data_IF_774274340511
#
_entry.id   IF_774274340511
#
_cell.length_a   1.000
_cell.length_b   1.000
_cell.length_c   1.000
_cell.angle_alpha   90.00
_cell.angle_beta   90.00
_cell.angle_gamma   90.00
#
_symmetry.space_group_name_H-M   'P 1'
#
loop_
_entity.id
_entity.type
_entity.pdbx_description
1 polymer ?
#
# COMPACT_ATOMS: atom_id res chain seq x y z
N UNK A 1 15.39 -15.90 7.95
CA UNK A 1 16.77 -14.97 7.22
C UNK A 1 15.65 -14.84 6.21
N UNK A 2 15.20 -13.91 5.83
CA UNK A 2 14.69 -13.73 4.33
C UNK A 2 15.16 -12.70 3.81
N UNK A 3 16.12 -13.43 2.48
CA UNK A 3 17.20 -12.24 1.83
C UNK A 3 16.65 -12.19 0.92
N UNK A 4 15.59 -10.21 1.25
CA UNK A 4 15.34 -10.01 0.32
C UNK A 4 16.09 -9.31 -0.64
N UNK A 5 15.79 -9.46 -2.00
CA UNK A 5 16.36 -9.80 -3.45
C UNK A 5 16.68 -8.05 -3.65
N UNK A 6 17.78 -7.80 -3.76
CA UNK A 6 18.06 -6.55 -4.62
C UNK A 6 17.25 -5.95 -5.84
N UNK A 7 16.58 -7.04 -6.42
CA UNK A 7 15.84 -7.11 -7.82
C UNK A 7 14.46 -6.69 -7.43
N UNK A 8 14.34 -7.48 -6.34
CA UNK A 8 12.45 -6.60 -5.82
C UNK A 8 12.30 -5.28 -5.12
N UNK A 9 13.67 -5.18 -4.49
CA UNK A 9 13.31 -3.72 -3.98
C UNK A 9 13.10 -2.65 -5.01
N UNK A 10 14.36 -3.12 -6.38
CA UNK A 10 14.00 -1.96 -7.58
C UNK A 10 13.04 -2.35 -8.55
N UNK A 11 12.67 -3.53 -8.92
CA UNK A 11 11.49 -3.80 -9.39
C UNK A 11 9.73 -3.06 -8.22
N UNK A 12 9.97 -2.91 -7.20
CA UNK A 12 8.85 -2.39 -6.36
C UNK A 12 9.49 -0.72 -6.66
N UNK A 13 10.44 -0.19 -6.43
CA UNK A 13 10.29 1.30 -6.91
C UNK A 13 9.81 1.72 -8.20
N UNK A 14 9.69 0.94 -9.11
CA UNK A 14 9.33 1.07 -10.07
C UNK A 14 8.21 1.01 -10.50
N UNK A 15 7.05 0.40 -9.69
CA UNK A 15 5.91 -0.05 -9.45
C UNK A 15 4.73 1.02 -9.67
N UNK A 16 3.97 1.97 -10.20
CA UNK A 16 3.25 2.96 -10.26
C UNK A 16 2.15 2.79 -8.93
N UNK A 17 1.74 1.40 -8.46
CA UNK A 17 1.09 1.45 -7.07
C UNK A 17 2.08 1.73 -6.03
N UNK A 18 2.96 1.22 -5.67
CA UNK A 18 4.09 1.51 -4.55
C UNK A 18 4.39 3.17 -4.70
N UNK A 19 4.56 3.75 -5.81
CA UNK A 19 4.87 4.83 -5.83
C UNK A 19 3.43 6.04 -5.85
N UNK A 20 2.51 5.52 -5.54
CA UNK A 20 0.99 6.33 -4.98
C UNK A 20 1.46 5.80 -3.73
N UNK A 21 1.40 4.96 -3.37
CA UNK A 21 1.37 4.42 -1.72
C UNK A 21 2.47 5.66 -1.06
N UNK A 22 3.44 5.32 -1.63
CA UNK A 22 5.07 6.57 -0.80
C UNK A 22 4.42 7.56 -0.82
N UNK A 23 3.61 8.29 -1.65
CA UNK A 23 2.34 9.44 -1.54
C UNK A 23 1.43 9.85 -0.22
N UNK A 24 1.05 8.64 0.95
CA UNK A 24 0.62 8.37 1.89
C UNK A 24 1.53 8.83 2.65
N UNK A 25 1.39 10.03 3.64
CA UNK A 25 2.08 10.79 4.31
C UNK A 25 0.91 11.79 5.65
N UNK A 26 1.57 11.87 6.89
CA UNK A 26 0.65 12.75 7.73
C UNK A 26 0.08 13.91 7.23
N UNK A 27 0.65 14.51 5.89
CA UNK A 27 -0.04 15.70 5.09
C UNK A 27 -0.90 15.34 4.11
N UNK A 28 -0.50 13.99 3.10
CA UNK A 28 -1.35 13.49 2.69
C UNK A 28 -2.00 12.06 3.49
N UNK A 29 -3.14 12.38 4.01
CA UNK A 29 -3.26 10.80 4.37
C UNK A 29 -4.50 10.30 4.04
N UNK A 30 -4.62 10.15 2.50
CA UNK A 30 -5.41 9.28 1.69
C UNK A 30 -4.67 9.07 -0.02
N UNK A 31 -4.75 8.42 0.16
CA UNK A 31 -4.25 8.15 -1.64
C UNK A 31 -5.46 7.04 -2.59
N UNK A 32 -6.00 7.01 -3.67
CA UNK A 32 -6.86 6.61 -4.12
C UNK A 32 -5.66 5.51 -5.29
N UNK A 33 -6.62 4.28 -5.32
CA UNK A 33 -5.10 3.44 -6.25
C UNK A 33 -6.48 2.35 -6.85
N UNK A 34 -6.56 2.51 -8.18
CA UNK A 34 -7.82 2.06 -9.01
C UNK A 34 -9.28 1.50 -7.93
N UNK A 35 -9.54 0.26 -7.21
CA UNK A 35 -11.09 0.30 -6.29
C UNK A 35 -10.54 1.01 -5.26
N UNK A 36 -9.50 0.56 -4.68
CA UNK A 36 -9.16 0.81 -3.31
C UNK A 36 -9.01 2.42 -2.95
N UNK A 37 -9.26 2.83 -1.53
CA UNK A 37 -9.04 4.05 -0.89
C UNK A 37 -8.64 3.78 -0.19
N UNK A 38 -6.77 4.39 -0.04
CA UNK A 38 -6.10 4.05 0.35
C UNK A 38 -6.16 5.33 2.09
N UNK A 39 -6.29 5.01 3.39
CA UNK A 39 -6.66 6.53 4.51
C UNK A 39 -5.42 5.63 5.60
N UNK A 40 -4.20 6.56 5.90
CA UNK A 40 -3.81 6.80 7.10
C UNK A 40 -4.14 7.19 8.03
N UNK A 41 -4.60 6.55 9.04
CA UNK A 41 -5.58 7.23 10.46
C UNK A 41 -4.74 7.60 11.19
N UNK A 42 -5.15 7.92 12.32
CA UNK A 42 -4.76 8.65 13.22
C UNK A 42 -3.79 8.29 14.85
N UNK A 43 -3.62 6.44 14.69
CA UNK A 43 -2.66 5.73 14.88
C UNK A 43 -1.90 5.17 13.88
N UNK A 44 -1.24 5.60 12.91
CA UNK A 44 -0.58 5.66 11.70
C UNK A 44 -0.97 4.08 10.86
N UNK A 45 -2.44 3.34 11.23
CA UNK A 45 -2.67 2.45 10.46
C UNK A 45 -3.26 3.07 9.17
N UNK A 46 -3.07 1.81 7.91
CA UNK A 46 -3.37 2.02 6.48
C UNK A 46 -4.71 1.04 6.47
N UNK A 47 -5.91 1.93 6.15
CA UNK A 47 -7.37 1.55 6.24
C UNK A 47 -7.34 0.88 4.64
N UNK A 48 -7.77 0.26 3.92
CA UNK A 48 -7.98 -0.31 2.78
C UNK A 48 -9.19 -0.67 2.54
N UNK A 49 -10.11 0.09 1.68
CA UNK A 49 -11.40 0.48 1.54
C UNK A 49 -12.08 0.02 0.26
N UNK A 50 -12.71 -0.60 -0.62
CA UNK A 50 -13.21 -0.65 -1.87
C UNK A 50 -14.83 -1.53 -1.41
N UNK A 51 -15.15 -0.82 -2.38
CA UNK A 51 -16.89 -1.86 -2.37
C UNK A 51 -17.00 -3.21 -1.84
N UNK A 52 -17.32 -3.41 -0.75
CA UNK A 52 -17.50 -4.68 -0.03
C UNK A 52 -16.25 -5.13 0.64
N UNK A 53 -15.25 -4.47 0.21
CA UNK A 53 -13.70 -4.73 1.43
C UNK A 53 -13.51 -3.55 2.52
N UNK A 54 -13.07 -3.57 3.47
CA UNK A 54 -12.56 -2.98 4.19
C UNK A 54 -11.70 -3.81 5.47
N UNK A 55 -10.05 -3.57 5.08
CA UNK A 55 -9.02 -4.02 6.03
C UNK A 55 -8.04 -2.89 6.37
N UNK A 56 -6.85 -3.44 7.30
CA UNK A 56 -6.65 -2.67 7.46
C UNK A 56 -4.83 -3.21 8.23
N UNK A 57 -4.40 -2.59 7.56
CA UNK A 57 -2.40 -2.63 7.90
C UNK A 57 -1.58 -1.95 8.22
N UNK A 58 -0.22 -1.84 8.92
CA UNK A 58 0.49 -1.32 9.90
C UNK A 58 1.72 -0.89 8.99
N UNK A 59 1.93 -1.30 8.31
CA UNK A 59 2.98 -0.39 6.71
C UNK A 59 2.70 -0.79 5.83
N UNK A 60 2.89 -0.18 4.96
CA UNK A 60 3.40 0.48 3.20
C UNK A 60 3.70 -0.82 2.36
N UNK A 61 4.29 -1.41 2.69
CA UNK A 61 4.80 -2.81 2.35
C UNK A 61 3.68 -3.94 2.38
N UNK A 62 2.74 -4.20 4.02
CA UNK A 62 1.53 -4.78 3.95
C UNK A 62 1.01 -4.37 2.71
N UNK A 63 0.08 -3.44 2.61
CA UNK A 63 -0.19 -2.61 2.20
C UNK A 63 -0.05 -3.19 0.32
N UNK A 64 0.84 -2.87 0.19
CA UNK A 64 1.18 -2.90 -1.20
C UNK A 64 0.84 -4.60 -1.92
N UNK A 65 1.56 -5.54 -0.85
CA UNK A 65 1.48 -6.97 -1.03
C UNK A 65 0.10 -7.15 -1.54
N UNK A 66 -0.93 -6.89 -0.23
CA UNK A 66 -2.22 -6.70 -0.39
C UNK A 66 -2.82 -6.52 -1.53
N UNK A 67 -2.61 -5.48 -2.22
CA UNK A 67 -2.89 -4.82 -3.53
C UNK A 67 -2.17 -5.90 -4.34
N UNK A 68 -1.23 -6.29 -4.37
CA UNK A 68 -0.34 -7.27 -5.30
C UNK A 68 -1.36 -8.73 -5.54
N UNK A 69 -1.56 -9.18 -4.00
CA UNK A 69 -2.41 -10.07 -4.40
C UNK A 69 -3.91 -10.23 -4.69
N UNK A 70 -4.64 -8.74 -4.52
CA UNK A 70 -6.09 -8.90 -5.32
C UNK A 70 -5.72 -8.81 -6.57
N UNK A 71 -4.78 -8.10 -6.82
CA UNK A 71 -4.69 -7.76 -8.74
C UNK A 71 -3.95 -9.16 -9.20
N UNK A 72 -4.23 -10.24 -8.70
CA UNK A 72 -3.85 -11.44 -9.72
C UNK A 72 -5.01 -12.49 -9.98
#
# INVERSE_FOLDING_TARGET
MEQTSWFDFVEKERDPVYGELQKLTDDNRKVCIAPFTITKNRFSLIEIESDGIHDCVSTLEQCYQYLCEYSK
#
